data_IF_101640963573
#
_entry.id   IF_101640963573
#
_cell.length_a   1.000
_cell.length_b   1.000
_cell.length_c   1.000
_cell.angle_alpha   90.00
_cell.angle_beta   90.00
_cell.angle_gamma   90.00
#
_symmetry.space_group_name_H-M   'P 1'
#
loop_
_entity.id
_entity.type
_entity.pdbx_description
1 polymer ?
#
# COMPACT_ATOMS: atom_id res chain seq x y z
N UNK A 1 8.04 -6.68 -4.57
CA UNK A 1 6.92 -5.95 -4.76
C UNK A 1 5.59 -6.50 -3.45
N UNK A 2 5.76 -5.00 -2.37
CA UNK A 2 4.58 -5.38 -1.32
C UNK A 2 3.07 -4.34 -2.23
N UNK A 3 2.38 -4.89 -2.42
CA UNK A 3 0.85 -4.31 -2.38
C UNK A 3 0.24 -3.90 -1.12
N UNK A 4 0.21 -3.04 -1.06
CA UNK A 4 -0.16 -2.19 0.05
C UNK A 4 -2.06 -1.76 0.08
N UNK A 5 -2.80 -1.73 -0.83
CA UNK A 5 -3.87 -1.24 -1.69
C UNK A 5 -5.13 -2.00 -0.56
N UNK A 6 -5.85 -1.67 -0.64
CA UNK A 6 -7.04 -2.48 0.44
C UNK A 6 -7.87 -2.96 -0.73
N UNK A 7 -8.19 -2.94 -1.71
CA UNK A 7 -8.37 -3.62 -2.93
C UNK A 7 -7.49 -4.15 -4.17
N UNK A 8 -7.44 -5.29 -4.89
CA UNK A 8 -6.60 -5.88 -5.44
C UNK A 8 -6.97 -6.53 -6.56
N UNK A 9 -8.89 -6.86 -6.36
CA UNK A 9 -9.24 -7.22 -7.75
C UNK A 9 -9.69 -6.40 -8.72
N UNK A 10 -9.88 -4.97 -8.67
CA UNK A 10 -10.71 -4.30 -9.98
C UNK A 10 -9.71 -4.78 -11.02
N UNK A 11 -10.17 -4.51 -11.93
CA UNK A 11 -9.49 -4.95 -13.50
C UNK A 11 -8.33 -3.66 -14.04
N UNK A 12 -7.65 -3.86 -14.85
CA UNK A 12 -6.71 -3.15 -15.67
C UNK A 12 -7.11 -3.48 -16.87
N UNK A 13 -7.55 -3.54 -17.98
CA UNK A 13 -7.58 -4.09 -19.22
C UNK A 13 -7.72 -5.59 -19.44
N UNK A 14 -8.63 -6.11 -18.92
CA UNK A 14 -8.89 -7.71 -18.83
C UNK A 14 -8.30 -8.47 -18.26
N UNK A 15 -7.28 -8.40 -17.33
CA UNK A 15 -6.53 -8.52 -16.09
C UNK A 15 -6.80 -8.31 -15.06
N UNK A 16 -7.22 -9.53 -14.03
CA UNK A 16 -7.78 -9.59 -12.70
C UNK A 16 -6.16 -9.59 -11.78
N UNK A 17 -5.83 -7.93 -11.67
CA UNK A 17 -4.76 -7.53 -11.04
C UNK A 17 -3.81 -8.57 -10.50
N UNK A 18 -4.86 -9.16 -8.89
CA UNK A 18 -3.76 -9.68 -8.22
C UNK A 18 -3.30 -11.11 -9.09
N UNK A 19 -3.99 -11.56 -9.70
CA UNK A 19 -3.63 -13.08 -10.50
C UNK A 19 -2.23 -12.98 -11.06
N UNK A 20 -2.46 -11.56 -11.94
CA UNK A 20 -1.48 -11.36 -13.06
C UNK A 20 -0.46 -10.48 -12.49
N UNK A 21 -0.29 -10.09 -11.34
CA UNK A 21 0.85 -9.33 -10.38
C UNK A 21 1.63 -10.71 -9.84
N UNK A 22 0.35 -11.91 -9.13
CA UNK A 22 1.43 -12.90 -8.52
C UNK A 22 1.69 -13.46 -9.75
N UNK A 23 1.43 -13.74 -10.74
CA UNK A 23 2.21 -14.57 -11.42
C UNK A 23 3.53 -13.92 -12.55
N UNK A 24 2.90 -12.85 -12.87
CA UNK A 24 4.04 -12.03 -13.91
C UNK A 24 5.19 -11.33 -13.19
N UNK A 25 5.06 -11.09 -11.40
CA UNK A 25 6.25 -9.98 -11.19
C UNK A 25 7.05 -10.97 -10.76
N UNK A 26 7.54 -12.25 -10.49
CA UNK A 26 8.57 -13.54 -10.14
C UNK A 26 8.81 -13.88 -11.36
N UNK A 27 8.34 -14.11 -12.28
CA UNK A 27 8.95 -14.04 -13.49
C UNK A 27 9.60 -13.12 -14.41
N UNK A 28 8.93 -12.00 -14.28
CA UNK A 28 9.93 -10.46 -14.91
C UNK A 28 10.73 -9.98 -14.08
N UNK A 29 10.75 -10.01 -13.15
CA UNK A 29 12.10 -8.95 -12.38
C UNK A 29 12.34 -10.36 -11.04
N UNK A 30 12.13 -11.45 -10.91
CA UNK A 30 12.42 -12.31 -9.58
C UNK A 30 12.28 -11.65 -8.25
N UNK A 31 11.61 -10.55 -7.67
CA UNK A 31 10.82 -10.25 -7.03
C UNK A 31 9.74 -10.96 -6.74
N UNK A 32 9.85 -11.68 -5.21
CA UNK A 32 8.28 -11.97 -4.61
C UNK A 32 6.50 -10.70 -5.01
N UNK A 33 5.70 -11.36 -5.07
CA UNK A 33 4.92 -10.27 -4.99
C UNK A 33 3.81 -10.87 -3.76
N UNK A 34 3.56 -9.86 -2.76
CA UNK A 34 2.82 -10.04 -1.45
C UNK A 34 2.23 -8.79 -1.67
N UNK A 35 0.47 -9.10 -1.31
CA UNK A 35 -0.48 -8.38 -0.86
C UNK A 35 -0.64 -8.49 0.62
N UNK A 36 -0.20 -7.16 1.10
CA UNK A 36 -0.43 -7.32 2.93
C UNK A 36 -1.23 -6.20 3.20
N UNK A 37 -2.64 -6.25 4.00
CA UNK A 37 -4.09 -5.24 4.28
C UNK A 37 -3.22 -4.67 5.41
N UNK A 38 -2.47 -5.21 6.04
CA UNK A 38 -2.04 -4.77 7.38
C UNK A 38 -1.74 -2.55 7.28
N UNK A 39 -1.20 -2.74 5.66
CA UNK A 39 -0.70 -1.57 5.83
C UNK A 39 -1.52 -0.66 4.85
N UNK A 40 -3.29 -1.33 4.63
CA UNK A 40 -3.98 -0.51 3.73
C UNK A 40 -4.77 0.08 4.51
N UNK A 41 -5.15 1.45 4.04
CA UNK A 41 -6.22 2.44 4.98
C UNK A 41 -7.51 1.64 5.22
N UNK A 42 -8.31 1.74 6.04
CA UNK A 42 -9.65 1.32 6.07
C UNK A 42 -10.10 2.02 5.11
N UNK A 43 -11.62 0.93 4.84
CA UNK A 43 -12.24 1.34 3.88
C UNK A 43 -12.75 2.30 3.51
N UNK A 44 -13.36 2.56 4.82
CA UNK A 44 -14.33 4.10 4.95
C UNK A 44 -12.92 5.40 4.86
N UNK A 45 -11.83 5.25 5.62
CA UNK A 45 -11.01 6.31 5.24
C UNK A 45 -10.70 7.06 3.84
N UNK A 46 -10.32 5.70 3.12
CA UNK A 46 -10.36 5.97 1.44
C UNK A 46 -11.37 6.26 1.07
N UNK A 47 -12.53 5.73 1.21
CA UNK A 47 -13.63 6.98 0.79
C UNK A 47 -13.91 8.34 0.63
N UNK A 48 -14.19 8.26 2.34
CA UNK A 48 -13.85 9.72 2.70
C UNK A 48 -12.64 10.31 1.98
N UNK A 49 -11.48 9.93 1.51
CA UNK A 49 -10.56 10.77 0.65
C UNK A 49 -11.10 10.98 -0.94
N UNK A 50 -11.32 9.74 -1.42
CA UNK A 50 -11.61 9.39 -2.64
C UNK A 50 -12.98 10.29 -3.49
N UNK A 51 -14.57 9.77 -2.43
CA UNK A 51 -15.77 10.39 -3.12
C UNK A 51 -15.95 11.48 -2.16
N UNK A 52 -15.57 12.05 -0.88
CA UNK A 52 -16.08 12.87 0.02
C UNK A 52 -14.63 14.18 -0.24
N UNK A 53 -13.78 14.07 -0.98
CA UNK A 53 -13.08 15.55 -0.97
C UNK A 53 -12.53 15.60 0.67
N UNK A 54 -12.05 14.72 0.98
CA UNK A 54 -11.36 14.75 2.77
C UNK A 54 -9.88 15.38 1.80
N UNK A 55 -8.89 16.72 3.06
CA UNK A 55 -8.32 16.93 2.41
C UNK A 55 -6.78 15.92 2.34
N UNK A 56 -6.00 15.81 1.85
CA UNK A 56 -4.74 15.09 2.28
C UNK A 56 -3.95 14.79 3.43
N UNK A 57 -3.91 16.19 4.09
CA UNK A 57 -3.49 16.19 5.13
C UNK A 57 -4.18 15.32 6.78
N UNK A 58 -5.56 15.52 6.06
CA UNK A 58 -6.03 14.70 7.50
C UNK A 58 -6.18 13.66 7.19
N UNK A 59 -6.46 12.72 5.99
CA UNK A 59 -5.91 11.66 5.06
C UNK A 59 -4.84 11.16 5.82
N UNK A 60 -3.81 11.31 5.37
CA UNK A 60 -2.24 11.39 5.90
C UNK A 60 -2.04 10.96 7.35
N UNK A 61 -2.71 12.21 8.17
CA UNK A 61 -2.44 11.96 9.42
C UNK A 61 -3.75 10.89 10.33
N UNK A 62 -4.58 10.55 9.77
CA UNK A 62 -5.70 9.70 9.93
C UNK A 62 -5.30 8.29 9.68
N UNK A 63 -4.77 8.01 8.48
CA UNK A 63 -3.63 7.00 8.36
C UNK A 63 -2.40 6.54 8.73
N UNK A 64 -1.73 7.66 8.99
CA UNK A 64 -0.52 7.20 10.12
C UNK A 64 -1.31 6.98 11.22
N UNK A 65 -2.05 7.26 11.90
CA UNK A 65 -2.71 6.60 13.70
C UNK A 65 -3.08 4.81 13.25
N UNK A 66 -3.53 4.72 12.05
CA UNK A 66 -4.36 3.89 11.70
C UNK A 66 -2.96 2.60 11.52
N UNK A 67 -1.60 2.89 10.91
CA UNK A 67 -0.37 1.81 10.80
C UNK A 67 0.07 2.17 12.07
N UNK A 68 -0.34 3.07 12.93
CA UNK A 68 0.85 3.14 14.45
C UNK A 68 -0.03 1.86 15.25
N UNK A 69 -1.54 2.36 15.33
CA UNK A 69 -2.37 1.45 15.85
C UNK A 69 -1.89 -0.05 15.77
N UNK A 70 -1.89 -0.65 14.30
CA UNK A 70 -1.35 -1.85 14.18
C UNK A 70 -0.21 -2.00 14.33
N UNK A 71 1.43 -1.60 14.79
CA UNK A 71 1.98 -1.63 15.14
C UNK A 71 3.22 -1.83 13.19
N UNK A 72 2.66 -1.34 12.20
CA UNK A 72 2.62 -1.88 11.38
C UNK A 72 4.01 -1.50 10.93
N UNK A 73 4.89 -0.75 11.62
CA UNK A 73 6.55 -0.33 11.29
C UNK A 73 7.54 -1.83 11.93
N UNK A 74 6.92 -1.95 13.12
CA UNK A 74 7.05 -3.66 13.52
C UNK A 74 7.43 -4.54 13.10
N UNK A 75 6.29 -4.80 12.32
CA UNK A 75 5.70 -5.94 11.21
C UNK A 75 5.77 -5.70 10.56
N UNK A 76 6.47 -4.46 9.59
CA UNK A 76 7.33 -4.66 8.86
C UNK A 76 8.90 -4.97 8.12
N UNK A 77 9.51 -4.69 9.91
CA UNK A 77 10.71 -4.88 10.02
C UNK A 77 11.00 -6.17 10.17
N UNK A 78 10.08 -6.90 10.85
CA UNK A 78 9.90 -8.69 11.83
C UNK A 78 9.22 -9.45 10.02
N UNK A 79 8.69 -9.09 9.01
CA UNK A 79 8.11 -10.00 7.93
C UNK A 79 8.92 -9.74 6.45
N UNK A 80 9.30 -8.50 6.30
CA UNK A 80 10.04 -7.83 5.00
C UNK A 80 11.76 -7.20 5.65
N UNK A 81 11.99 -7.48 6.46
CA UNK A 81 13.68 -6.69 6.79
C UNK A 81 14.60 -7.81 5.93
N UNK A 82 14.03 -8.69 5.82
CA UNK A 82 14.73 -10.04 5.26
C UNK A 82 15.29 -9.74 3.72
N UNK A 83 14.08 -8.66 3.14
CA UNK A 83 14.56 -8.22 1.77
C UNK A 83 15.61 -7.01 1.54
N UNK A 84 16.34 -7.50 0.48
CA UNK A 84 17.59 -6.45 0.45
C UNK A 84 16.55 -4.98 -0.41
N UNK A 85 15.44 -5.14 -1.02
CA UNK A 85 14.54 -3.99 -1.42
C UNK A 85 13.47 -4.31 -1.21
N UNK A 86 12.36 -3.33 -0.92
CA UNK A 86 11.13 -3.35 -0.58
C UNK A 86 10.20 -2.09 -1.78
N UNK A 87 9.57 -2.58 -2.83
CA UNK A 87 8.65 -1.60 -3.69
C UNK A 87 7.42 -1.67 -3.33
N UNK A 88 6.91 -0.32 -2.48
CA UNK A 88 5.68 -0.64 -2.12
C UNK A 88 4.76 -0.29 -3.69
N UNK A 89 3.83 -1.38 -3.69
CA UNK A 89 2.15 -0.61 -4.42
C UNK A 89 1.26 -0.19 -4.28
N UNK A 90 0.94 0.96 -4.57
CA UNK A 90 -0.30 2.00 -3.80
C UNK A 90 -1.11 2.51 -4.95
N UNK A 91 -2.41 3.17 -4.85
CA UNK A 91 -3.14 3.82 -5.78
C UNK A 91 -2.58 5.24 -5.95
N UNK A 92 -0.96 5.88 -6.21
CA UNK A 92 -0.99 6.87 -6.73
C UNK A 92 -1.73 7.37 -8.12
N UNK A 93 -1.71 8.52 -8.42
CA UNK A 93 -2.43 8.47 -9.48
C UNK A 93 -1.62 9.79 -10.21
N UNK A 94 -1.84 10.55 -11.26
CA UNK A 94 -1.14 12.05 -11.38
C UNK A 94 -2.02 13.27 -10.73
N UNK A 95 -3.16 13.21 -10.09
CA UNK A 95 -4.18 13.80 -9.34
C UNK A 95 -4.29 13.54 -8.09
N UNK A 96 -3.96 12.67 -7.70
CA UNK A 96 -4.00 12.29 -6.09
C UNK A 96 -2.67 11.64 -5.73
N UNK A 97 -2.63 12.08 -4.45
CA UNK A 97 -1.64 11.30 -3.83
C UNK A 97 -2.25 10.11 -2.71
N UNK A 98 -0.98 9.27 -2.66
CA UNK A 98 -1.23 7.97 -1.98
C UNK A 98 -0.47 7.63 -0.30
N UNK A 99 -1.43 7.18 0.40
CA UNK A 99 -0.77 6.38 1.45
C UNK A 99 0.50 5.87 1.94
N UNK A 100 0.65 5.28 0.35
CA UNK A 100 2.61 4.90 0.22
C UNK A 100 3.42 5.78 0.79
N UNK A 101 3.13 7.21 0.32
CA UNK A 101 3.70 8.29 0.50
C UNK A 101 4.19 8.39 2.59
N UNK A 102 3.06 8.07 3.22
CA UNK A 102 2.61 8.82 4.28
C UNK A 102 3.79 6.94 4.84
N UNK A 103 2.89 5.53 4.13
CA UNK A 103 3.88 4.41 4.77
C UNK A 103 5.49 4.80 4.88
N UNK A 104 5.73 5.15 3.37
CA UNK A 104 7.35 5.56 2.88
C UNK A 104 8.08 6.02 4.26
N UNK A 105 7.74 7.14 4.68
CA UNK A 105 7.78 8.14 5.33
C UNK A 105 8.17 7.75 6.71
N UNK A 106 7.35 6.75 7.53
CA UNK A 106 6.99 5.80 8.51
C UNK A 106 8.13 5.07 8.70
N UNK A 107 8.22 4.05 7.42
CA UNK A 107 9.30 3.12 7.54
C UNK A 107 10.96 3.88 7.43
N UNK A 108 11.18 4.83 6.71
CA UNK A 108 12.58 5.71 6.31
C UNK A 108 13.08 6.11 8.37
N UNK A 109 11.86 6.64 8.69
CA UNK A 109 12.37 7.49 9.98
C UNK A 109 12.18 6.92 11.30
N UNK A 110 11.68 5.51 11.70
CA UNK A 110 11.99 4.56 12.45
C UNK A 110 12.98 3.48 12.79
#
# INVERSE_FOLDING_TARGET
MLDVRQGNTSQLCGFTKKKDLAFFVPQLTGADYIHDVVFAPDRELLDLYTKYHMPWEDYAREYEKIIRKRDGVAHFKERYGKYHSVCLLGTATRKRRSHNEVLRDLLLNS
#
